data_IF_290163671649
#
_entry.id   IF_290163671649
#
_cell.length_a   1.000
_cell.length_b   1.000
_cell.length_c   1.000
_cell.angle_alpha   90.00
_cell.angle_beta   90.00
_cell.angle_gamma   90.00
#
_symmetry.space_group_name_H-M   'P 1'
#
loop_
_entity.id
_entity.type
_entity.pdbx_description
1 polymer ?
#
# COMPACT_ATOMS: atom_id res chain seq x y z
N UNK A 1 -20.14 -11.95 11.19
CA UNK A 1 -20.44 -10.41 11.75
C UNK A 1 -20.82 -9.51 10.46
N UNK A 2 -21.56 -8.61 10.54
CA UNK A 2 -21.88 -8.36 9.08
C UNK A 2 -21.08 -7.14 9.13
N UNK A 3 -20.28 -7.16 8.31
CA UNK A 3 -19.23 -6.09 7.72
C UNK A 3 -19.84 -4.62 7.00
N UNK A 4 -20.31 -4.14 8.04
CA UNK A 4 -20.54 -2.77 7.60
C UNK A 4 -20.11 -1.76 8.55
N UNK A 5 -19.08 -0.56 7.48
CA UNK A 5 -18.91 0.48 7.62
C UNK A 5 -20.10 1.39 6.73
N UNK A 6 -20.43 2.57 7.89
CA UNK A 6 -20.98 3.59 6.85
C UNK A 6 -19.80 5.30 7.15
N UNK A 7 -19.58 5.35 5.93
CA UNK A 7 -18.88 7.18 5.70
C UNK A 7 -19.75 7.78 5.04
N UNK A 8 -20.06 9.14 6.00
CA UNK A 8 -20.76 10.06 5.54
C UNK A 8 -19.77 11.54 5.27
N UNK A 9 -19.06 11.54 4.06
CA UNK A 9 -18.54 12.68 4.41
C UNK A 9 -18.46 13.61 3.34
N UNK A 10 -18.06 14.73 4.26
CA UNK A 10 -17.65 16.50 2.80
C UNK A 10 -16.78 15.78 1.51
N UNK A 11 -16.87 16.14 0.29
CA UNK A 11 -16.37 16.46 -0.97
C UNK A 11 -14.94 17.18 -0.63
N UNK A 12 -15.62 18.39 -0.38
CA UNK A 12 -14.00 18.85 0.42
C UNK A 12 -13.38 18.62 1.10
N UNK A 13 -13.45 17.71 2.50
CA UNK A 13 -12.84 16.72 3.18
C UNK A 13 -12.15 15.29 2.14
N UNK A 14 -12.70 14.91 0.94
CA UNK A 14 -12.27 14.14 0.57
C UNK A 14 -11.01 14.54 -0.39
N UNK A 15 -11.48 15.51 -1.01
CA UNK A 15 -10.69 16.15 -1.97
C UNK A 15 -9.00 16.66 -1.25
N UNK A 16 -9.07 17.31 -0.13
CA UNK A 16 -8.20 17.66 0.72
C UNK A 16 -7.15 16.35 0.81
N UNK A 17 -8.24 15.21 1.34
CA UNK A 17 -7.00 13.98 1.77
C UNK A 17 -6.56 13.50 0.21
N UNK A 18 -7.33 13.32 -0.94
CA UNK A 18 -6.50 12.71 -1.75
C UNK A 18 -5.53 13.78 -2.23
N UNK A 19 -5.55 15.13 -2.17
CA UNK A 19 -4.60 16.21 -2.80
C UNK A 19 -3.41 15.51 -1.54
N UNK A 20 -3.59 15.61 -0.01
CA UNK A 20 -2.69 15.65 1.25
C UNK A 20 -1.77 14.10 0.83
N UNK A 21 -2.59 13.38 0.37
CA UNK A 21 -1.76 11.48 -0.21
C UNK A 21 -1.73 11.85 -1.73
N UNK A 22 -1.48 12.27 -2.20
CA UNK A 22 -0.72 12.78 -3.92
C UNK A 22 0.65 12.03 -3.75
N UNK A 23 1.38 13.00 -3.33
CA UNK A 23 2.70 12.21 -2.71
C UNK A 23 3.22 11.10 -3.06
N UNK A 24 2.36 10.44 -2.54
CA UNK A 24 2.71 8.55 -2.63
C UNK A 24 1.98 8.00 -3.79
N UNK A 25 0.88 8.98 -4.02
CA UNK A 25 0.58 8.33 -5.91
C UNK A 25 1.80 8.15 -6.76
N UNK A 26 2.32 9.75 -6.28
CA UNK A 26 3.23 10.20 -7.43
C UNK A 26 4.77 9.17 -8.12
N UNK A 27 4.77 9.22 -6.78
CA UNK A 27 6.11 8.16 -6.99
C UNK A 27 6.18 6.60 -7.41
N UNK A 28 4.91 6.23 -7.25
CA UNK A 28 4.51 5.20 -7.31
C UNK A 28 3.51 5.28 -8.54
N UNK A 29 4.14 6.22 -9.45
CA UNK A 29 2.92 6.29 -10.54
C UNK A 29 2.55 5.01 -11.45
N UNK A 30 3.94 4.29 -11.77
CA UNK A 30 4.13 3.57 -12.62
C UNK A 30 3.43 1.83 -11.75
N UNK A 31 2.50 1.78 -10.50
CA UNK A 31 1.85 1.07 -10.63
C UNK A 31 0.32 1.47 -10.05
N UNK A 32 0.22 2.91 -10.88
CA UNK A 32 -1.14 3.57 -10.99
C UNK A 32 -2.31 2.28 -10.55
N UNK A 33 -2.33 1.75 -11.45
CA UNK A 33 -3.95 0.31 -11.30
C UNK A 33 -3.57 0.04 -9.80
N UNK A 34 -2.61 -0.75 -9.78
CA UNK A 34 -2.75 -1.71 -8.25
C UNK A 34 -2.68 -0.27 -6.93
N UNK A 35 -2.23 0.59 -7.09
CA UNK A 35 -2.11 1.52 -6.15
C UNK A 35 -3.77 2.21 -5.41
N UNK A 36 -3.46 1.70 -4.13
CA UNK A 36 -4.35 1.80 -3.18
C UNK A 36 -4.68 3.11 -2.47
N UNK A 37 -5.85 3.49 -1.85
CA UNK A 37 -6.02 4.18 -1.08
C UNK A 37 -7.22 3.45 -0.10
N UNK A 38 -6.66 3.57 1.31
CA UNK A 38 -7.68 2.80 2.46
C UNK A 38 -7.86 4.38 2.83
N UNK A 39 -9.77 3.82 3.37
CA UNK A 39 -10.16 4.45 4.16
C UNK A 39 -10.80 3.74 5.70
N UNK A 40 -10.15 3.98 6.65
CA UNK A 40 -10.51 3.69 8.24
C UNK A 40 -11.57 4.04 9.10
N UNK A 41 -11.97 3.74 10.13
CA UNK A 41 -12.57 4.12 11.02
C UNK A 41 -12.14 3.35 12.33
N UNK A 42 -11.69 3.88 12.89
CA UNK A 42 -10.95 2.81 14.30
C UNK A 42 -12.16 3.69 15.26
N UNK A 43 -12.03 5.25 15.07
CA UNK A 43 -12.97 6.05 15.96
C UNK A 43 -14.54 6.44 15.36
N UNK A 44 -15.50 6.07 15.98
CA UNK A 44 -16.43 7.09 15.80
C UNK A 44 -16.34 8.58 15.88
N UNK A 45 -16.57 9.16 14.07
CA UNK A 45 -16.91 10.82 13.91
C UNK A 45 -14.98 10.44 13.43
N UNK A 46 -14.56 9.77 13.10
CA UNK A 46 -13.01 10.11 12.22
C UNK A 46 -12.75 8.98 11.30
N UNK A 47 -12.34 10.07 10.53
CA UNK A 47 -11.85 8.63 9.34
C UNK A 47 -10.54 9.22 8.93
N UNK A 48 -9.39 8.10 8.95
CA UNK A 48 -8.30 8.44 8.68
C UNK A 48 -8.50 7.26 7.39
N UNK A 49 -7.77 8.28 6.30
CA UNK A 49 -7.39 8.03 4.79
C UNK A 49 -5.76 7.71 4.64
N UNK A 50 -5.75 6.59 4.43
CA UNK A 50 -4.11 5.81 4.08
C UNK A 50 -3.60 5.45 2.15
N UNK A 51 -2.39 5.79 2.74
CA UNK A 51 -1.73 4.91 1.20
C UNK A 51 -0.57 4.62 2.39
N UNK A 52 0.34 3.45 1.08
CA UNK A 52 1.60 2.90 2.03
C UNK A 52 2.35 4.22 2.50
N UNK A 53 2.76 4.07 4.05
CA UNK A 53 3.27 5.20 4.21
C UNK A 53 2.92 6.78 4.62
N UNK A 54 2.01 7.02 4.48
CA UNK A 54 0.90 7.96 4.71
C UNK A 54 0.11 8.04 5.22
N UNK A 55 -0.62 8.94 5.84
CA UNK A 55 -2.08 9.09 6.20
C UNK A 55 -2.19 10.35 6.59
N UNK A 56 -3.66 10.41 6.50
CA UNK A 56 -4.39 12.06 6.10
C UNK A 56 -6.27 12.06 7.13
N UNK A 57 -6.19 12.46 8.07
CA UNK A 57 -7.46 12.25 9.05
C UNK A 57 -8.37 13.11 8.81
N UNK A 58 -9.64 12.86 8.86
CA UNK A 58 -10.67 14.32 8.81
C UNK A 58 -11.65 13.70 9.84
N UNK A 59 -13.04 14.69 10.29
CA UNK A 59 -14.01 14.31 10.76
C UNK A 59 -15.04 14.04 9.37
N UNK A 60 -16.03 13.00 10.11
CA UNK A 60 -16.85 12.79 9.34
C UNK A 60 -18.04 11.91 9.74
N UNK A 61 -19.15 12.02 9.28
CA UNK A 61 -20.51 10.97 10.00
C UNK A 61 -20.10 9.55 9.71
N UNK A 62 -19.77 8.55 11.26
CA UNK A 62 -19.66 7.55 10.68
C UNK A 62 -20.37 6.28 11.27
N UNK A 63 -20.55 5.54 10.94
CA UNK A 63 -21.08 3.89 11.67
C UNK A 63 -20.65 2.58 11.22
N UNK A 64 -20.28 2.30 12.59
CA UNK A 64 -19.22 0.74 12.43
C UNK A 64 -17.91 1.42 12.50
N UNK A 65 -17.11 0.17 12.57
CA UNK A 65 -15.05 0.08 12.31
C UNK A 65 -14.98 -0.81 11.18
N UNK A 66 -13.72 -0.49 10.80
CA UNK A 66 -13.21 -1.59 9.89
C UNK A 66 -12.37 -0.59 8.89
N UNK A 67 -11.62 -1.13 8.06
CA UNK A 67 -11.08 -0.69 7.09
C UNK A 67 -11.52 -0.85 5.11
N UNK A 68 -12.00 -0.54 4.54
CA UNK A 68 -11.67 -0.87 2.81
C UNK A 68 -10.85 0.12 1.97
N UNK A 69 -10.26 -0.92 1.11
CA UNK A 69 -9.67 -0.24 0.00
C UNK A 69 -10.14 -0.36 -1.31
N UNK A 70 -9.63 0.86 -2.11
CA UNK A 70 -10.13 1.06 -3.33
C UNK A 70 -8.67 1.87 -4.17
N UNK A 71 -9.34 1.74 -5.67
CA UNK A 71 -7.72 2.26 -6.35
C UNK A 71 -7.57 3.73 -5.73
N UNK A 72 -6.88 4.49 -5.69
CA UNK A 72 -6.98 5.51 -5.65
C UNK A 72 -6.85 6.52 -7.03
N UNK A 73 -6.39 5.78 -8.41
CA UNK A 73 -6.68 6.46 -9.31
C UNK A 73 -8.18 6.81 -9.94
N UNK A 74 -9.13 5.22 -9.57
CA UNK A 74 -10.55 5.62 -9.68
C UNK A 74 -11.12 6.54 -8.56
N UNK A 75 -10.95 6.53 -7.25
CA UNK A 75 -11.49 7.49 -6.06
C UNK A 75 -11.05 8.58 -6.55
N UNK A 76 -10.02 9.32 -6.60
CA UNK A 76 -9.70 10.74 -6.79
C UNK A 76 -10.44 11.10 -8.24
N UNK A 77 -10.73 10.49 -9.22
CA UNK A 77 -11.76 10.67 -10.55
C UNK A 77 -12.73 10.75 -9.80
N UNK A 78 -13.08 9.63 -8.77
CA UNK A 78 -14.89 9.75 -8.47
C UNK A 78 -15.03 11.14 -7.55
N UNK A 79 -14.21 11.15 -6.34
CA UNK A 79 -14.17 12.53 -5.85
C UNK A 79 -14.33 13.67 -6.40
N UNK A 80 -13.46 14.06 -7.62
CA UNK A 80 -13.53 15.17 -8.41
C UNK A 80 -14.61 15.20 -8.97
N UNK A 81 -14.95 14.05 -10.11
CA UNK A 81 -16.39 14.46 -10.63
C UNK A 81 -17.75 14.51 -10.16
N UNK A 82 -17.74 13.88 -8.69
CA UNK A 82 -18.98 13.54 -7.87
C UNK A 82 -19.26 15.30 -8.38
N UNK A 83 -20.88 15.50 -7.89
CA UNK A 83 -21.55 16.60 -7.93
C UNK A 83 -21.64 17.16 -6.82
N UNK A 84 -22.27 15.83 -5.68
CA UNK A 84 -22.79 16.39 -4.55
C UNK A 84 -21.56 16.50 -3.29
N UNK A 85 -22.54 17.64 -2.54
CA UNK A 85 -21.62 18.30 -1.81
C UNK A 85 -21.28 17.33 -0.27
N UNK A 86 -22.32 16.25 -0.14
CA UNK A 86 -22.05 15.00 0.58
C UNK A 86 -22.20 13.48 -0.07
N UNK A 87 -20.90 12.81 0.40
CA UNK A 87 -20.84 11.41 -0.22
C UNK A 87 -21.31 10.36 0.89
N UNK A 88 -22.07 9.56 0.58
CA UNK A 88 -22.37 8.45 0.84
C UNK A 88 -21.55 7.12 0.58
N UNK A 89 -20.69 6.91 1.49
CA UNK A 89 -20.06 5.46 1.52
C UNK A 89 -20.15 4.43 2.55
N UNK A 90 -21.09 3.27 2.13
CA UNK A 90 -21.28 2.21 2.54
C UNK A 90 -21.12 1.01 2.27
N UNK A 91 -20.36 0.31 3.11
CA UNK A 91 -19.02 -0.78 2.61
C UNK A 91 -20.55 -1.94 3.32
N UNK A 92 -20.93 -2.97 2.75
CA UNK A 92 -21.77 -4.09 2.86
C UNK A 92 -20.86 -5.59 2.26
N UNK A 93 -20.47 -6.35 2.79
CA UNK A 93 -20.05 -7.75 2.46
C UNK A 93 -18.89 -7.39 1.50
N UNK A 94 -18.04 -6.39 1.52
CA UNK A 94 -17.12 -6.67 0.50
C UNK A 94 -17.67 -5.43 -1.21
N UNK A 95 -19.05 -5.17 -0.51
CA UNK A 95 -18.91 -4.00 -1.82
C UNK A 95 -19.55 -2.62 -1.36
N UNK A 96 -18.69 -1.70 -1.56
CA UNK A 96 -19.12 -0.40 -1.44
C UNK A 96 -19.83 0.54 -2.21
N UNK A 97 -21.16 0.68 -1.87
CA UNK A 97 -22.20 1.37 -2.03
C UNK A 97 -21.86 3.16 -1.92
N UNK A 98 -21.45 3.61 -3.44
CA UNK A 98 -21.47 5.38 -3.08
C UNK A 98 -23.08 5.40 -3.75
N UNK A 99 -23.11 6.65 -2.45
CA UNK A 99 -24.63 7.43 -2.53
C UNK A 99 -25.75 6.79 -3.17
N UNK A 100 -25.93 5.78 -2.81
CA UNK A 100 -26.72 4.23 -3.14
C UNK A 100 -27.13 4.57 -4.68
N UNK A 101 -26.14 4.50 -5.41
CA UNK A 101 -26.28 4.79 -6.93
C UNK A 101 -25.00 3.92 -7.91
N UNK A 102 -24.07 3.73 -7.26
CA UNK A 102 -22.95 2.77 -7.83
C UNK A 102 -22.49 2.11 -6.39
N UNK A 103 -21.82 0.66 -7.44
CA UNK A 103 -21.27 -0.29 -6.61
C UNK A 103 -20.49 -0.80 -7.07
N UNK A 104 -19.30 -1.17 -6.16
CA UNK A 104 -17.88 -1.63 -6.38
C UNK A 104 -17.34 -2.51 -5.38
N UNK A 105 -16.71 -3.45 -6.13
CA UNK A 105 -16.06 -4.69 -5.01
C UNK A 105 -15.09 -4.04 -4.59
N UNK A 106 -14.96 -4.07 -3.66
CA UNK A 106 -13.70 -3.58 -1.94
C UNK A 106 -13.43 -4.98 -1.35
N UNK A 107 -12.03 -4.54 -1.06
CA UNK A 107 -11.62 -5.57 0.49
C UNK A 107 -11.65 -4.76 1.45
N UNK A 108 -12.02 -5.31 2.11
CA UNK A 108 -12.72 -5.13 3.93
C UNK A 108 -12.16 -5.80 5.08
N UNK A 109 -11.30 -5.36 5.54
CA UNK A 109 -11.21 -5.85 7.10
C UNK A 109 -11.05 -5.06 7.75
N UNK A 110 -11.11 -6.02 9.05
CA UNK A 110 -11.17 -5.33 10.63
C UNK A 110 -9.57 -5.40 11.22
N UNK A 111 -8.40 -6.10 10.23
CA UNK A 111 -7.11 -6.34 10.88
C UNK A 111 -6.49 -4.61 10.56
N UNK A 112 -5.75 -4.94 11.61
CA UNK A 112 -4.67 -3.83 10.84
C UNK A 112 -4.11 -3.88 9.79
N UNK A 113 -3.94 -2.77 8.85
CA UNK A 113 -3.34 -2.70 7.60
C UNK A 113 -2.30 -1.94 7.35
N UNK A 114 -1.59 -1.42 8.66
CA UNK A 114 -0.23 -1.26 8.61
C UNK A 114 1.12 -1.99 8.02
N UNK A 115 1.54 -1.22 6.95
CA UNK A 115 2.96 -2.67 6.65
C UNK A 115 3.99 -0.95 6.85
N UNK A 116 5.25 -1.61 7.23
CA UNK A 116 6.40 -0.67 7.65
C UNK A 116 6.98 -0.31 6.37
N UNK A 117 6.78 1.10 5.90
CA UNK A 117 7.03 1.10 4.58
C UNK A 117 7.05 2.68 4.58
N UNK A 118 7.92 3.37 4.17
CA UNK A 118 7.55 4.82 3.92
C UNK A 118 6.62 5.32 2.53
N UNK A 119 6.82 6.21 2.81
CA UNK A 119 5.70 7.24 1.91
C UNK A 119 6.72 6.82 -0.03
N UNK A 120 7.65 6.53 0.30
CA UNK A 120 8.63 6.49 -1.14
C UNK A 120 9.35 5.45 -0.93
N UNK A 121 9.09 4.64 -0.50
CA UNK A 121 9.65 3.21 -0.38
C UNK A 121 10.38 2.67 -1.45
N UNK A 122 11.50 2.46 -1.55
CA UNK A 122 12.29 1.48 -2.65
C UNK A 122 12.50 0.28 -2.46
N UNK A 123 12.60 -0.14 -3.95
CA UNK A 123 12.64 -1.90 -3.33
C UNK A 123 13.52 -2.16 -2.52
N UNK A 124 14.57 -1.81 -2.16
CA UNK A 124 15.52 -1.98 -1.19
C UNK A 124 14.45 -2.21 0.46
N UNK A 125 13.56 -1.17 0.54
CA UNK A 125 12.86 -1.21 1.38
C UNK A 125 11.95 -2.00 1.70
N UNK A 126 11.18 -2.41 0.26
CA UNK A 126 10.35 -3.42 0.40
C UNK A 126 11.11 -4.81 0.71
N UNK A 127 12.14 -5.63 0.37
CA UNK A 127 12.95 -6.62 0.66
C UNK A 127 13.81 -6.59 1.54
N UNK A 128 13.09 -5.52 2.41
CA UNK A 128 14.06 -5.69 4.13
C UNK A 128 12.57 -6.12 4.93
N UNK A 129 11.08 -5.97 4.81
CA UNK A 129 10.42 -6.02 5.31
C UNK A 129 10.16 -7.45 5.29
N UNK A 130 9.82 -7.76 6.74
CA UNK A 130 9.65 -9.26 6.90
C UNK A 130 8.42 -9.94 6.51
N UNK A 131 8.00 -9.58 4.96
CA UNK A 131 7.07 -10.67 4.44
C UNK A 131 6.13 -11.83 5.06
N UNK A 132 7.08 -12.97 5.38
CA UNK A 132 6.67 -13.99 6.30
C UNK A 132 5.87 -13.99 8.03
N UNK A 133 5.65 -12.26 7.79
CA UNK A 133 5.58 -12.19 9.53
C UNK A 133 3.95 -11.50 8.80
N UNK A 134 3.85 -10.78 7.54
CA UNK A 134 2.92 -9.68 7.25
C UNK A 134 1.71 -11.11 6.82
N UNK A 135 0.82 -10.97 6.85
CA UNK A 135 -0.60 -11.51 6.85
C UNK A 135 -0.85 -11.31 5.29
N UNK A 136 -0.96 -12.32 4.67
CA UNK A 136 -1.11 -12.24 3.22
C UNK A 136 -2.67 -11.81 2.61
N UNK A 137 -3.24 -11.38 3.46
CA UNK A 137 -4.66 -11.00 3.24
C UNK A 137 -4.21 -9.31 3.15
N UNK A 138 -3.37 -8.72 4.19
CA UNK A 138 -2.75 -7.23 3.92
C UNK A 138 -1.99 -7.22 2.51
N UNK A 139 -1.34 -7.95 2.21
CA UNK A 139 -0.39 -7.93 0.73
C UNK A 139 -1.73 -8.06 -0.19
N UNK A 140 -2.48 -8.65 -0.40
CA UNK A 140 -3.83 -8.55 -1.58
C UNK A 140 -4.12 -6.88 -0.98
N UNK A 141 -4.75 -6.75 0.19
CA UNK A 141 -5.22 -5.40 0.48
C UNK A 141 -4.84 -4.37 -0.18
N UNK A 142 -3.66 -3.82 -0.42
CA UNK A 142 -2.75 -2.89 -0.63
C UNK A 142 -2.65 -3.40 -2.22
N UNK A 143 -2.68 -4.67 -2.68
CA UNK A 143 -2.28 -4.90 -3.84
C UNK A 143 -0.60 -5.02 -4.23
N UNK A 144 -0.07 -5.47 -3.21
CA UNK A 144 1.48 -5.05 -3.05
C UNK A 144 2.25 -6.30 -4.21
N UNK A 145 1.41 -7.62 -4.58
CA UNK A 145 1.76 -8.46 -5.07
C UNK A 145 3.03 -7.76 -6.61
N UNK A 146 2.53 -7.13 -7.53
CA UNK A 146 3.67 -6.79 -8.60
C UNK A 146 4.86 -5.91 -7.98
N UNK A 147 4.75 -5.43 -6.99
CA UNK A 147 5.99 -3.83 -6.27
C UNK A 147 6.65 -5.35 -5.26
N UNK A 148 6.48 -6.29 -4.74
CA UNK A 148 7.12 -7.12 -4.25
C UNK A 148 7.93 -7.96 -5.57
N UNK A 149 7.28 -8.17 -6.16
CA UNK A 149 8.44 -9.16 -7.19
C UNK A 149 9.01 -7.82 -8.38
N UNK A 150 8.75 -7.16 -8.51
CA UNK A 150 9.38 -6.41 -9.33
C UNK A 150 11.14 -6.02 -8.07
N UNK A 151 10.90 -5.54 -6.71
CA UNK A 151 11.64 -5.86 -5.99
C UNK A 151 12.85 -6.98 -5.99
N UNK A 152 11.81 -7.63 -6.01
CA UNK A 152 12.92 -9.19 -6.10
C UNK A 152 13.87 -8.66 -7.25
N UNK A 153 12.80 -9.05 -8.37
CA UNK A 153 13.97 -9.40 -9.58
C UNK A 153 15.04 -8.03 -9.91
N UNK A 154 14.63 -7.12 -9.16
CA UNK A 154 15.96 -5.89 -9.38
C UNK A 154 16.62 -5.72 -8.42
N UNK A 155 16.65 -6.63 -6.59
CA UNK A 155 17.86 -6.79 -5.95
C UNK A 155 18.85 -8.36 -6.89
N UNK A 156 17.55 -9.27 -7.65
CA UNK A 156 18.47 -10.03 -8.24
C UNK A 156 19.42 -9.71 -8.85
N UNK A 157 18.92 -8.71 -9.98
CA UNK A 157 19.96 -8.25 -10.72
C UNK A 157 21.16 -7.13 -10.37
N UNK A 158 21.08 -6.46 -9.30
CA UNK A 158 22.00 -5.83 -8.74
C UNK A 158 23.06 -6.80 -7.74
N UNK A 159 23.04 -7.93 -7.45
CA UNK A 159 23.53 -9.14 -6.46
C UNK A 159 24.45 -9.49 -8.22
N UNK A 160 23.79 -9.57 -8.95
CA UNK A 160 24.35 -10.46 -10.52
C UNK A 160 25.08 -9.59 -10.96
N UNK A 161 25.03 -8.19 -10.97
CA UNK A 161 26.04 -7.17 -11.69
C UNK A 161 27.20 -6.75 -10.85
N UNK A 162 27.14 -6.92 -9.21
CA UNK A 162 28.19 -6.94 -8.09
C UNK A 162 28.76 -7.66 -8.40
N UNK A 163 28.37 -9.06 -8.52
CA UNK A 163 28.90 -10.18 -8.50
C UNK A 163 30.25 -10.09 -9.55
N UNK A 164 29.39 -9.55 -10.99
CA UNK A 164 30.54 -9.79 -12.32
C UNK A 164 31.44 -8.96 -11.87
N UNK A 165 30.82 -7.76 -11.48
CA UNK A 165 32.54 -6.67 -11.13
C UNK A 165 33.41 -6.98 -10.34
N UNK A 166 32.66 -7.54 -9.00
CA UNK A 166 33.98 -8.14 -7.99
C UNK A 166 34.70 -9.69 -8.61
N UNK A 167 33.94 -10.06 -9.93
CA UNK A 167 34.41 -11.76 -10.52
C UNK A 167 36.26 -11.71 -10.14
N UNK A 168 36.84 -10.46 -10.80
CA UNK A 168 38.27 -10.52 -11.08
C UNK A 168 38.96 -10.53 -9.62
N UNK A 169 38.02 -9.98 -8.31
CA UNK A 169 39.08 -9.86 -7.33
C UNK A 169 38.72 -10.71 -6.56
N UNK A 170 38.15 -12.02 -6.45
CA UNK A 170 37.52 -13.08 -5.49
C UNK A 170 38.38 -14.25 -5.38
N UNK A 171 39.05 -14.44 -4.19
CA UNK A 171 40.05 -15.57 -3.79
C UNK A 171 39.60 -17.01 -4.65
N UNK A 172 40.19 -17.57 -4.79
CA UNK A 172 39.52 -18.59 -5.88
C UNK A 172 39.02 -19.74 -5.35
N UNK A 173 39.21 -19.73 -3.73
CA UNK A 173 38.06 -20.69 -3.18
C UNK A 173 36.49 -20.02 -3.04
N UNK A 174 36.54 -18.93 -3.52
CA UNK A 174 35.19 -17.96 -3.31
C UNK A 174 33.91 -18.72 -4.66
N UNK A 175 32.89 -19.66 -3.77
CA UNK A 175 31.71 -19.74 -4.37
C UNK A 175 30.63 -18.93 -5.20
N UNK A 176 30.25 -18.75 -6.68
CA UNK A 176 29.18 -17.78 -6.94
C UNK A 176 28.26 -17.74 -6.01
N UNK A 177 28.21 -18.78 -5.57
CA UNK A 177 26.16 -18.64 -4.74
C UNK A 177 27.14 -18.36 -2.89
N UNK A 178 27.99 -18.50 -2.75
CA UNK A 178 28.06 -18.20 -1.21
C UNK A 178 28.83 -16.42 -1.42
N UNK A 179 29.07 -15.54 -2.45
CA UNK A 179 29.46 -14.40 -2.89
C UNK A 179 28.09 -13.83 -2.62
N UNK A 180 26.93 -14.51 -3.80
CA UNK A 180 25.99 -13.80 -4.10
C UNK A 180 24.84 -13.88 -2.46
N UNK A 181 25.29 -14.42 -2.20
CA UNK A 181 24.76 -14.79 -0.70
C UNK A 181 24.87 -13.46 0.45
N UNK A 182 26.38 -13.35 0.45
CA UNK A 182 26.99 -12.34 1.03
C UNK A 182 26.32 -10.61 0.42
N UNK A 183 26.30 -10.58 -0.91
CA UNK A 183 25.74 -9.14 -0.98
C UNK A 183 24.31 -9.07 -0.65
N UNK A 184 23.84 -10.17 -1.01
CA UNK A 184 22.47 -10.31 -0.44
C UNK A 184 21.80 -9.73 0.68
N UNK A 185 22.79 -10.41 2.21
CA UNK A 185 22.53 -10.20 3.63
C UNK A 185 22.86 -8.46 3.48
N UNK A 186 24.49 -8.44 2.96
CA UNK A 186 24.89 -6.76 3.06
C UNK A 186 23.37 -5.77 2.43
N UNK A 187 22.46 -6.29 1.09
CA UNK A 187 21.37 -5.12 0.48
C UNK A 187 20.14 -5.36 2.04
N UNK A 188 20.30 -6.82 2.50
CA UNK A 188 19.32 -6.78 3.29
C UNK A 188 19.44 -6.01 4.65
N UNK A 189 21.12 -5.38 5.13
CA UNK A 189 20.92 -4.73 6.17
C UNK A 189 21.16 -6.11 7.38
N UNK A 190 21.35 -7.39 6.97
CA UNK A 190 21.70 -8.10 8.25
C UNK A 190 23.19 -7.90 8.29
N UNK A 191 23.97 -7.25 9.79
CA UNK A 191 25.35 -6.93 9.30
C UNK A 191 25.76 -8.40 9.60
N UNK A 192 26.92 -8.84 9.11
CA UNK A 192 27.98 -10.00 9.11
C UNK A 192 28.57 -9.83 10.55
N UNK A 193 28.29 -10.50 11.15
CA UNK A 193 29.21 -11.11 12.39
C UNK A 193 30.43 -11.89 11.59
#
# INVERSE_FOLDING_TARGET
MNDTITIRATKKSLSTAVKALFAGYKKHAKYSDAYKLSLSVATPGLVTARVLGGEYSFEAETEGTGSFSVSYRWFRLFVKDCKMKQICMAVNGGSLCLNNTATIKVEYTTADINVPLSLFYTPGEITRVDWPNINEQIIDYWGLKPQIEEAENRIKDVINTVYIKLADYLPPNSTESKIKEKIREIIAGKSMC
#
